data_IF_667104420453
#
_entry.id   IF_667104420453
#
_cell.length_a   1.000
_cell.length_b   1.000
_cell.length_c   1.000
_cell.angle_alpha   90.00
_cell.angle_beta   90.00
_cell.angle_gamma   90.00
#
_symmetry.space_group_name_H-M   'P 1'
#
loop_
_entity.id
_entity.type
_entity.pdbx_description
1 polymer ?
#
# COMPACT_ATOMS: atom_id res chain seq x y z
N UNK A 1 -38.82 14.46 1.92
CA UNK A 1 -37.86 15.01 2.47
C UNK A 1 -37.19 15.79 0.78
N UNK A 2 -37.21 16.81 0.54
CA UNK A 2 -36.49 17.75 -0.07
C UNK A 2 -34.88 16.87 -0.31
N UNK A 3 -34.65 16.65 -1.61
CA UNK A 3 -32.90 16.58 -1.62
C UNK A 3 -32.06 17.88 -1.10
N UNK A 4 -31.14 17.97 -0.17
CA UNK A 4 -30.23 19.02 -0.35
C UNK A 4 -29.57 19.12 -1.89
N UNK A 5 -29.94 20.65 -2.04
CA UNK A 5 -29.25 21.11 -3.00
C UNK A 5 -28.38 21.86 -2.78
N UNK A 6 -27.47 21.63 -3.42
CA UNK A 6 -25.53 22.26 -2.98
C UNK A 6 -25.79 23.56 -3.60
N UNK A 7 -25.20 24.59 -3.32
CA UNK A 7 -24.99 25.35 -4.03
C UNK A 7 -23.81 26.05 -4.80
N UNK A 8 -23.08 26.85 -5.14
CA UNK A 8 -21.90 27.13 -6.13
C UNK A 8 -20.53 26.97 -4.88
N UNK A 9 -20.69 27.47 -3.79
CA UNK A 9 -20.13 27.59 -2.58
C UNK A 9 -20.08 26.32 -1.97
N UNK A 10 -21.25 25.47 -2.10
CA UNK A 10 -21.19 24.51 -1.36
C UNK A 10 -19.89 22.88 -1.88
N UNK A 11 -20.19 23.23 -3.64
CA UNK A 11 -19.73 22.22 -4.43
C UNK A 11 -18.11 22.41 -4.57
N UNK A 12 -17.60 23.80 -4.37
CA UNK A 12 -16.31 24.23 -4.66
C UNK A 12 -15.60 24.14 -2.97
N UNK A 13 -16.24 24.38 -1.82
CA UNK A 13 -15.77 23.69 -0.89
C UNK A 13 -15.31 22.57 -0.39
N UNK A 14 -16.71 21.50 -0.89
CA UNK A 14 -16.78 19.88 -0.76
C UNK A 14 -15.71 19.28 -1.77
N UNK A 15 -15.14 20.25 -3.26
CA UNK A 15 -14.36 19.30 -3.91
C UNK A 15 -12.55 19.73 -3.46
N UNK A 16 -12.67 20.75 -3.11
CA UNK A 16 -11.28 21.23 -2.27
C UNK A 16 -11.04 20.97 -1.02
N UNK A 17 -11.86 20.80 -0.39
CA UNK A 17 -11.38 20.17 0.80
C UNK A 17 -11.41 18.46 0.60
N UNK A 18 -11.76 18.05 -0.80
CA UNK A 18 -11.63 16.48 -1.05
C UNK A 18 -12.97 15.69 -0.43
N UNK A 19 -13.75 15.98 0.34
CA UNK A 19 -15.13 15.42 0.85
C UNK A 19 -15.32 14.26 0.09
N UNK A 20 -15.27 12.93 0.28
CA UNK A 20 -16.06 12.04 -0.29
C UNK A 20 -17.22 11.16 0.30
N UNK A 21 -18.08 10.75 -0.69
CA UNK A 21 -19.27 10.07 -0.34
C UNK A 21 -20.43 11.28 -0.50
N UNK A 22 -21.58 10.73 0.06
CA UNK A 22 -22.63 11.58 0.20
C UNK A 22 -23.11 12.84 1.26
N UNK A 23 -22.55 13.90 0.90
CA UNK A 23 -22.78 15.50 1.96
C UNK A 23 -24.44 15.10 2.07
N UNK A 24 -24.77 15.55 3.12
CA UNK A 24 -25.75 15.47 4.08
C UNK A 24 -26.47 16.94 4.56
N UNK A 25 -25.39 17.97 4.98
CA UNK A 25 -25.63 19.00 5.42
C UNK A 25 -24.34 20.09 5.71
N UNK A 26 -24.48 21.24 5.08
CA UNK A 26 -23.37 21.88 5.39
C UNK A 26 -23.51 23.05 6.24
N UNK A 27 -22.77 23.66 7.02
CA UNK A 27 -23.27 24.80 8.04
C UNK A 27 -22.14 25.71 7.78
N UNK A 28 -22.38 27.18 7.61
CA UNK A 28 -20.87 27.90 7.88
C UNK A 28 -20.90 29.12 9.15
N UNK A 29 -19.99 28.69 9.69
CA UNK A 29 -20.18 29.69 10.50
C UNK A 29 -18.85 30.75 10.53
N UNK A 30 -18.74 31.89 11.34
CA UNK A 30 -17.34 32.70 11.65
C UNK A 30 -16.65 32.31 13.00
N UNK A 31 -15.89 32.14 13.10
CA UNK A 31 -15.31 32.24 14.64
C UNK A 31 -13.65 32.44 14.73
N UNK A 32 -13.41 33.76 15.57
CA UNK A 32 -11.82 33.91 15.77
C UNK A 32 -11.67 34.94 14.46
N UNK A 33 -12.44 35.40 14.06
CA UNK A 33 -12.25 36.11 12.69
C UNK A 33 -11.80 35.07 11.42
N UNK A 34 -12.09 33.70 11.87
CA UNK A 34 -12.10 32.59 10.63
C UNK A 34 -13.41 32.59 10.04
N UNK A 35 -13.12 32.23 8.90
CA UNK A 35 -14.73 31.12 8.53
C UNK A 35 -14.59 29.87 8.35
N UNK A 36 -15.36 29.15 8.29
CA UNK A 36 -15.44 27.64 8.62
C UNK A 36 -16.97 27.08 8.12
N UNK A 37 -16.65 26.00 7.40
CA UNK A 37 -17.96 25.11 6.78
C UNK A 37 -17.73 24.09 7.85
N UNK A 38 -18.89 23.86 8.27
CA UNK A 38 -18.88 22.34 8.95
C UNK A 38 -19.64 21.33 7.83
N UNK A 39 -19.78 20.26 7.84
CA UNK A 39 -20.04 19.29 6.53
C UNK A 39 -20.38 17.96 7.46
N UNK A 40 -21.60 17.28 7.22
CA UNK A 40 -21.90 16.18 7.53
C UNK A 40 -22.12 15.43 6.58
N UNK A 41 -21.04 14.20 5.92
CA UNK A 41 -21.03 13.32 5.24
C UNK A 41 -21.30 11.76 4.92
N UNK A 42 -21.85 10.74 4.62
CA UNK A 42 -22.44 9.76 4.51
C UNK A 42 -20.94 8.82 4.23
N UNK A 43 -20.40 8.25 4.41
CA UNK A 43 -19.36 6.97 4.67
C UNK A 43 -20.01 5.68 4.88
N UNK A 44 -20.26 4.50 3.87
CA UNK A 44 -20.24 3.12 4.18
C UNK A 44 -21.41 2.91 5.04
N UNK A 45 -22.58 3.98 5.25
CA UNK A 45 -24.29 3.55 6.37
C UNK A 45 -23.46 4.60 7.38
N UNK A 46 -22.54 4.91 7.59
CA UNK A 46 -22.45 5.89 9.04
C UNK A 46 -22.62 6.99 8.60
N UNK A 47 -22.40 8.19 9.64
CA UNK A 47 -22.17 9.83 9.23
C UNK A 47 -20.98 10.69 9.38
N UNK A 48 -20.08 11.14 9.18
CA UNK A 48 -19.16 11.88 9.46
C UNK A 48 -19.58 13.35 9.58
N UNK A 49 -18.18 13.72 10.66
CA UNK A 49 -18.45 15.85 10.64
C UNK A 49 -17.45 15.74 10.25
N UNK A 50 -16.80 17.35 9.80
CA UNK A 50 -15.85 17.49 9.03
C UNK A 50 -15.98 18.98 9.13
N UNK A 51 -14.85 19.77 9.91
CA UNK A 51 -14.59 21.05 10.10
C UNK A 51 -13.57 21.15 9.13
N UNK A 52 -13.98 22.85 8.19
CA UNK A 52 -13.10 22.96 7.04
C UNK A 52 -12.73 24.67 7.69
N UNK A 53 -11.41 25.11 7.77
CA UNK A 53 -11.40 26.43 7.83
C UNK A 53 -10.94 26.85 6.01
N UNK A 54 -11.55 27.99 5.74
CA UNK A 54 -11.97 28.59 4.17
C UNK A 54 -11.28 29.68 4.36
N UNK A 55 -10.94 30.30 3.89
CA UNK A 55 -10.86 31.82 3.21
C UNK A 55 -11.10 32.05 1.75
N UNK A 56 -11.88 32.96 1.62
CA UNK A 56 -12.51 33.48 0.28
C UNK A 56 -11.66 34.83 -0.20
N UNK A 57 -11.29 34.43 -1.47
CA UNK A 57 -10.36 35.69 -2.03
C UNK A 57 -11.19 36.31 -3.14
N UNK A 58 -11.45 37.54 -2.93
CA UNK A 58 -12.01 38.53 -3.78
C UNK A 58 -11.44 39.11 -4.64
N UNK A 59 -10.10 39.12 -5.15
CA UNK A 59 -9.56 39.57 -5.84
C UNK A 59 -9.63 39.36 -7.38
N UNK A 60 -10.32 38.48 -7.71
CA UNK A 60 -10.97 37.95 -9.06
C UNK A 60 -11.95 38.29 -9.14
N UNK A 61 -12.38 38.28 -10.80
CA UNK A 61 -14.06 38.72 -11.31
C UNK A 61 -14.96 37.42 -10.41
N UNK A 62 -14.51 36.33 -9.94
CA UNK A 62 -14.53 34.65 -9.57
C UNK A 62 -14.25 35.03 -8.07
N UNK A 63 -15.55 34.75 -7.27
CA UNK A 63 -14.99 34.06 -5.72
C UNK A 63 -14.60 32.91 -5.83
N UNK A 64 -13.06 33.00 -5.27
CA UNK A 64 -12.45 31.92 -5.14
C UNK A 64 -12.08 31.37 -3.68
N UNK A 65 -12.74 30.07 -3.64
CA UNK A 65 -12.13 30.04 -1.74
C UNK A 65 -11.47 28.71 -1.82
N UNK A 66 -9.99 29.01 -0.67
CA UNK A 66 -8.92 28.73 -0.28
C UNK A 66 -9.36 28.05 0.76
N UNK A 67 -9.34 26.26 0.60
CA UNK A 67 -9.23 25.70 2.20
C UNK A 67 -7.96 25.99 2.97
N UNK A 68 -7.55 25.84 3.96
CA UNK A 68 -6.37 26.09 4.80
C UNK A 68 -6.36 24.84 5.30
N UNK A 69 -7.37 24.02 6.05
CA UNK A 69 -7.29 22.70 6.59
C UNK A 69 -8.44 21.81 6.62
N UNK A 70 -8.86 20.91 6.80
CA UNK A 70 -9.94 20.08 7.20
C UNK A 70 -9.72 18.87 8.24
N UNK A 71 -10.58 19.52 9.31
CA UNK A 71 -10.17 18.35 10.80
C UNK A 71 -11.17 17.88 10.73
N UNK A 72 -11.31 16.66 11.70
CA UNK A 72 -12.02 15.66 13.14
C UNK A 72 -11.97 16.44 14.13
N UNK A 73 -13.00 16.43 15.50
CA UNK A 73 -13.27 16.43 16.64
C UNK A 73 -12.64 14.97 17.05
N UNK A 74 -11.62 14.93 18.03
CA UNK A 74 -10.92 13.50 18.81
C UNK A 74 -12.01 12.99 19.14
N UNK A 75 -13.08 13.66 20.21
CA UNK A 75 -14.14 12.47 20.75
C UNK A 75 -15.49 12.38 19.52
N UNK A 76 -14.66 12.89 18.16
CA UNK A 76 -15.79 12.32 16.98
C UNK A 76 -15.12 12.11 15.83
N UNK A 77 -13.81 11.10 16.80
CA UNK A 77 -12.80 10.35 15.23
C UNK A 77 -14.07 9.53 15.60
N UNK A 78 -14.77 8.94 16.04
CA UNK A 78 -16.03 8.38 15.62
C UNK A 78 -16.98 8.64 14.40
N UNK A 79 -17.22 7.87 13.56
CA UNK A 79 -18.25 7.71 12.90
C UNK A 79 -19.58 7.51 13.75
N UNK A 80 -20.66 8.58 13.07
CA UNK A 80 -22.03 8.11 14.06
C UNK A 80 -23.05 6.86 13.35
N UNK A 81 -23.45 6.57 13.82
CA UNK A 81 -24.54 5.11 13.47
C UNK A 81 -25.50 6.05 13.11
N UNK A 82 -25.93 6.72 13.42
CA UNK A 82 -27.31 7.37 13.07
C UNK A 82 -26.89 9.11 12.54
N UNK A 83 -28.59 9.49 11.80
CA UNK A 83 -28.84 10.71 11.26
C UNK A 83 -28.63 11.73 12.43
N UNK A 84 -29.78 11.50 13.07
CA UNK A 84 -29.87 12.20 14.27
C UNK A 84 -28.81 12.69 15.13
N UNK A 85 -28.17 11.56 15.79
CA UNK A 85 -26.82 12.05 16.54
C UNK A 85 -26.13 12.77 15.72
N UNK A 86 -25.58 12.70 14.82
CA UNK A 86 -24.86 13.36 13.67
C UNK A 86 -25.54 14.92 13.85
N UNK A 87 -26.68 15.07 13.59
CA UNK A 87 -27.47 16.37 13.02
C UNK A 87 -27.32 16.93 14.38
N UNK A 88 -27.61 16.37 15.46
CA UNK A 88 -27.64 16.97 17.05
C UNK A 88 -25.77 17.86 17.44
N UNK A 89 -24.92 16.71 17.42
CA UNK A 89 -23.81 17.29 17.46
C UNK A 89 -23.35 18.65 16.74
N UNK A 90 -23.56 18.36 15.62
CA UNK A 90 -23.21 19.51 14.24
C UNK A 90 -23.89 20.48 14.78
N UNK A 91 -24.97 20.91 15.41
CA UNK A 91 -25.99 22.23 15.30
C UNK A 91 -24.91 22.25 16.48
N UNK A 92 -24.43 21.57 18.35
CA UNK A 92 -23.91 22.18 19.09
C UNK A 92 -22.42 22.76 18.94
N UNK A 93 -21.93 21.89 18.06
CA UNK A 93 -20.58 22.88 17.37
C UNK A 93 -20.70 23.97 17.19
N UNK A 94 -21.24 24.34 16.04
CA UNK A 94 -21.60 25.72 15.13
C UNK A 94 -21.89 26.61 16.32
N UNK A 95 -22.77 26.67 17.66
CA UNK A 95 -22.98 27.33 18.79
C UNK A 95 -21.37 27.64 19.55
N UNK A 96 -21.09 26.77 19.82
CA UNK A 96 -20.02 26.35 20.77
C UNK A 96 -18.54 27.04 19.95
N UNK A 97 -17.96 27.72 19.41
CA UNK A 97 -16.94 27.88 18.61
C UNK A 97 -15.52 27.00 20.06
N UNK A 98 -15.54 26.71 21.24
CA UNK A 98 -14.43 26.36 22.00
C UNK A 98 -14.48 24.93 21.48
N UNK A 99 -15.19 24.11 20.78
CA UNK A 99 -15.12 22.91 20.41
C UNK A 99 -14.01 22.71 18.89
N UNK A 100 -14.08 24.29 18.46
CA UNK A 100 -12.61 23.81 17.26
C UNK A 100 -11.07 23.78 17.98
N UNK A 101 -11.21 24.44 19.30
CA UNK A 101 -9.84 23.91 19.87
C UNK A 101 -9.88 22.92 20.38
N UNK A 102 -11.13 21.76 20.85
CA UNK A 102 -10.94 20.39 21.02
C UNK A 102 -10.48 19.42 19.23
N UNK A 103 -11.05 20.11 18.06
CA UNK A 103 -9.93 19.39 17.10
C UNK A 103 -8.92 18.86 17.12
N UNK A 104 -8.72 17.84 16.93
CA UNK A 104 -7.36 17.19 16.53
C UNK A 104 -6.60 18.43 15.35
N UNK A 105 -5.83 18.65 15.34
CA UNK A 105 -4.85 19.02 13.95
C UNK A 105 -4.74 17.82 13.11
N UNK A 106 -5.72 16.79 12.65
CA UNK A 106 -5.59 15.77 11.49
C UNK A 106 -6.08 16.93 10.10
N UNK A 107 -5.02 17.34 9.32
CA UNK A 107 -5.40 17.86 8.33
C UNK A 107 -6.04 16.64 7.30
N UNK A 108 -6.81 16.01 7.05
CA UNK A 108 -7.40 14.82 6.55
C UNK A 108 -7.34 15.05 4.85
N UNK A 109 -5.97 16.34 4.37
CA UNK A 109 -5.31 16.28 3.26
C UNK A 109 -3.96 16.35 3.93
N UNK A 110 -3.36 15.17 3.62
CA UNK A 110 -1.80 15.60 3.48
C UNK A 110 -0.75 15.73 4.41
N UNK A 111 -1.31 15.61 5.43
CA UNK A 111 -0.53 15.48 6.90
C UNK A 111 -0.23 13.71 7.07
N UNK A 112 1.26 13.69 6.32
CA UNK A 112 1.99 12.54 6.78
C UNK A 112 3.00 13.19 6.54
N UNK A 113 3.85 12.99 7.75
CA UNK A 113 5.33 13.64 7.93
C UNK A 113 6.32 13.33 7.00
N UNK A 114 5.83 12.02 6.51
CA UNK A 114 6.53 11.10 5.66
C UNK A 114 6.41 11.09 4.63
N UNK A 115 7.36 12.04 3.29
CA UNK A 115 6.44 11.96 2.16
C UNK A 115 7.43 11.38 1.54
N UNK A 116 8.70 10.29 1.90
CA UNK A 116 9.49 9.26 0.58
C UNK A 116 9.17 8.20 0.90
N UNK A 117 7.80 7.45 0.42
CA UNK A 117 7.64 5.97 0.58
C UNK A 117 8.92 5.15 -0.54
N UNK A 118 9.00 3.60 0.02
CA UNK A 118 9.71 3.24 -0.64
C UNK A 118 8.94 1.63 -0.38
N UNK A 119 8.47 1.36 -1.75
CA UNK A 119 7.78 -0.14 -1.94
C UNK A 119 8.77 -0.80 -2.23
N UNK A 120 8.44 -2.17 -1.31
CA UNK A 120 9.83 -3.14 -1.43
C UNK A 120 9.07 -4.46 -2.10
N UNK A 121 8.79 -4.94 -3.49
CA UNK A 121 8.21 -5.83 -4.12
C UNK A 121 9.12 -6.89 -4.67
N UNK A 122 8.52 -8.16 -4.98
CA UNK A 122 9.58 -9.20 -4.96
C UNK A 122 9.21 -10.57 -4.77
N UNK A 123 9.43 -11.81 -5.20
CA UNK A 123 9.36 -12.85 -5.31
C UNK A 123 9.74 -13.30 -3.38
N UNK A 124 8.47 -13.89 -2.88
CA UNK A 124 9.09 -15.00 -1.74
C UNK A 124 10.50 -15.37 -1.79
N UNK A 125 11.27 -14.86 -0.46
CA UNK A 125 12.29 -15.07 -0.11
C UNK A 125 13.23 -14.32 -0.97
N UNK A 126 13.09 -13.65 -1.69
CA UNK A 126 14.07 -12.57 -2.10
C UNK A 126 14.82 -11.46 -0.87
N UNK A 127 14.49 -11.37 0.07
CA UNK A 127 15.19 -10.72 1.18
C UNK A 127 14.68 -9.36 1.09
N UNK A 128 13.18 -9.03 1.02
CA UNK A 128 12.68 -7.88 1.20
C UNK A 128 12.72 -7.31 2.76
N UNK A 129 12.29 -8.44 3.36
CA UNK A 129 12.29 -8.00 5.19
C UNK A 129 13.57 -7.57 5.71
N UNK A 130 14.26 -8.54 5.05
CA UNK A 130 16.02 -8.34 5.36
C UNK A 130 16.71 -6.52 4.67
N UNK A 131 15.97 -6.35 3.38
CA UNK A 131 16.68 -5.04 3.16
C UNK A 131 15.78 -4.31 3.48
N UNK A 132 14.77 -4.38 4.33
CA UNK A 132 13.52 -2.92 5.19
C UNK A 132 14.42 -3.20 6.41
N UNK A 133 14.89 -3.84 7.48
CA UNK A 133 15.33 -3.86 8.50
C UNK A 133 16.89 -3.23 7.84
N UNK A 134 17.87 -3.31 6.88
CA UNK A 134 19.14 -2.75 6.22
C UNK A 134 18.33 -1.19 5.80
N UNK A 135 17.76 -0.84 5.59
CA UNK A 135 17.07 0.30 4.88
C UNK A 135 16.46 1.41 6.11
N UNK A 136 16.24 0.93 7.40
CA UNK A 136 15.49 1.16 8.35
C UNK A 136 16.22 1.61 9.47
N UNK A 137 17.99 1.08 9.36
CA UNK A 137 18.32 0.28 10.80
C UNK A 137 17.94 0.07 11.56
N UNK A 138 16.93 -1.15 11.35
CA UNK A 138 16.31 -1.77 12.70
C UNK A 138 16.48 -3.29 12.30
N UNK A 139 15.94 -3.95 13.24
CA UNK A 139 15.63 -5.64 13.21
C UNK A 139 14.03 -6.15 13.31
N UNK A 140 13.28 -5.15 12.76
CA UNK A 140 11.71 -4.66 13.69
C UNK A 140 10.72 -5.94 12.11
N UNK A 141 11.86 -5.93 11.40
CA UNK A 141 11.35 -6.76 9.90
C UNK A 141 11.69 -8.72 9.96
N UNK A 142 10.85 -9.21 11.20
CA UNK A 142 11.14 -10.14 11.62
C UNK A 142 10.68 -11.66 10.09
N UNK A 143 11.95 -12.24 9.76
CA UNK A 143 11.03 -13.49 9.22
C UNK A 143 10.29 -14.42 9.85
N UNK A 144 10.17 -14.43 11.25
CA UNK A 144 8.73 -15.48 12.14
C UNK A 144 7.69 -15.17 12.75
N UNK A 145 7.84 -13.60 12.47
CA UNK A 145 6.11 -12.94 12.55
C UNK A 145 5.28 -13.20 12.16
N UNK A 146 5.59 -14.27 10.63
CA UNK A 146 4.38 -14.64 9.73
C UNK A 146 3.41 -15.51 10.51
N UNK A 147 2.38 -15.31 11.21
CA UNK A 147 0.98 -15.79 11.53
C UNK A 147 0.46 -15.37 12.31
N UNK A 148 -0.08 -14.14 13.00
CA UNK A 148 -0.97 -13.64 14.51
C UNK A 148 -2.56 -13.75 13.36
N UNK A 149 -3.23 -14.58 13.85
CA UNK A 149 -4.39 -15.07 13.00
C UNK A 149 -4.76 -15.27 11.76
N UNK A 150 -3.35 -16.46 10.96
CA UNK A 150 -3.72 -16.25 9.64
C UNK A 150 -3.44 -15.19 8.64
N UNK A 151 -3.40 -13.92 9.08
CA UNK A 151 -3.01 -12.92 8.18
C UNK A 151 -2.05 -12.58 7.69
N UNK A 152 -1.13 -12.34 6.89
CA UNK A 152 0.51 -11.66 6.73
C UNK A 152 0.24 -10.24 6.76
N UNK A 153 0.43 -9.31 7.27
CA UNK A 153 0.66 -8.17 6.92
C UNK A 153 1.61 -7.61 6.29
N UNK A 154 1.17 -6.22 5.20
CA UNK A 154 2.14 -5.39 5.05
C UNK A 154 2.51 -4.45 6.31
N UNK A 155 4.30 -4.92 6.40
CA UNK A 155 4.40 -3.79 7.26
C UNK A 155 5.18 -2.45 6.84
N UNK A 156 5.46 -1.49 7.78
CA UNK A 156 6.17 0.00 7.29
C UNK A 156 6.68 0.20 8.62
N UNK A 157 7.80 0.68 8.28
CA UNK A 157 8.65 1.58 9.09
C UNK A 157 9.12 3.29 8.74
N UNK A 158 9.41 3.91 9.50
CA UNK A 158 9.28 5.16 9.28
C UNK A 158 10.72 5.15 10.07
N UNK A 159 11.79 5.85 9.31
CA UNK A 159 13.28 6.16 9.15
C UNK A 159 13.89 7.81 8.55
N UNK A 160 14.73 7.86 9.54
CA UNK A 160 15.12 9.38 9.04
C UNK A 160 16.76 9.22 8.77
N UNK A 161 17.30 9.97 7.10
CA UNK A 161 18.23 10.07 6.91
C UNK A 161 18.41 11.22 6.35
N UNK A 162 19.70 11.70 6.78
CA UNK A 162 20.55 13.17 6.27
C UNK A 162 18.97 14.27 6.62
N UNK A 163 18.36 13.86 7.55
CA UNK A 163 17.26 15.18 8.14
C UNK A 163 16.25 15.21 7.11
N UNK A 164 15.75 13.95 6.39
CA UNK A 164 14.97 13.66 5.43
C UNK A 164 14.44 12.74 6.05
N UNK A 165 12.90 12.71 5.87
CA UNK A 165 11.65 11.42 6.75
C UNK A 165 11.96 10.51 5.53
N UNK A 166 11.39 9.01 5.51
CA UNK A 166 11.14 7.81 4.81
C UNK A 166 10.56 7.18 5.31
N UNK A 167 9.68 5.88 4.54
CA UNK A 167 8.96 5.35 4.80
C UNK A 167 9.61 4.06 4.27
N UNK A 168 9.69 3.19 4.50
CA UNK A 168 9.76 1.43 3.93
C UNK A 168 8.16 0.57 4.04
N UNK A 169 7.88 0.30 3.07
CA UNK A 169 6.86 -0.58 2.91
C UNK A 169 7.25 -2.20 2.28
N UNK A 170 7.14 -2.74 3.49
CA UNK A 170 7.83 -4.44 3.34
C UNK A 170 6.28 -5.38 2.42
N UNK A 171 6.19 -5.23 1.65
CA UNK A 171 4.74 -6.08 1.00
C UNK A 171 5.32 -7.66 0.92
N UNK A 172 4.09 -8.56 1.12
CA UNK A 172 3.94 -10.22 1.74
C UNK A 172 4.26 -10.31 -0.55
N UNK A 173 5.42 -11.42 -0.71
CA UNK A 173 5.82 -11.84 -1.77
C UNK A 173 5.20 -12.31 -2.62
N UNK A 174 5.01 -12.11 -3.66
CA UNK A 174 4.43 -12.38 -5.34
C UNK A 174 3.78 -13.61 -5.09
N UNK A 175 4.59 -14.37 -4.43
CA UNK A 175 4.25 -15.99 -4.30
C UNK A 175 3.92 -16.51 -2.78
N UNK A 176 3.22 -15.46 -2.33
CA UNK A 176 2.94 -16.01 -0.96
C UNK A 176 1.63 -16.42 -1.13
N UNK A 177 1.60 -17.93 -0.99
CA UNK A 177 0.60 -19.11 -1.76
C UNK A 177 -0.86 -19.36 -0.50
N UNK A 178 -0.76 -17.94 0.09
CA UNK A 178 -1.65 -18.49 1.45
C UNK A 178 -2.71 -17.07 1.21
N UNK A 179 -2.20 -16.17 0.65
CA UNK A 179 -3.48 -15.09 0.12
C UNK A 179 -4.78 -15.36 -0.86
N UNK A 180 -6.13 -15.07 -0.36
CA UNK A 180 -6.55 -15.06 -1.57
C UNK A 180 -6.55 -13.40 -2.34
N UNK A 181 -7.60 -13.25 -3.63
CA UNK A 181 -7.29 -11.90 -4.38
C UNK A 181 -8.03 -10.88 -3.26
N UNK A 182 -9.32 -11.53 -2.44
CA UNK A 182 -9.75 -10.13 -1.38
C UNK A 182 -8.51 -9.90 -0.59
N UNK A 183 -8.07 -10.76 -0.05
CA UNK A 183 -6.68 -10.36 1.29
C UNK A 183 -5.85 -9.41 0.00
N UNK A 184 -5.15 -9.89 -0.68
CA UNK A 184 -3.92 -8.73 -1.75
C UNK A 184 -4.71 -7.90 -2.25
N UNK A 185 -6.02 -7.49 -2.43
CA UNK A 185 -6.59 -5.85 -2.71
C UNK A 185 -7.06 -5.01 -1.77
N UNK A 186 -7.09 -5.93 -0.64
CA UNK A 186 -7.19 -5.05 0.97
C UNK A 186 -5.91 -4.39 1.44
N UNK A 187 -4.85 -5.45 1.58
CA UNK A 187 -3.39 -4.98 1.90
C UNK A 187 -3.04 -3.90 0.99
N UNK A 188 -3.19 -4.11 -0.26
CA UNK A 188 -2.61 -3.28 -1.11
C UNK A 188 -3.71 -1.77 -1.04
N UNK A 189 -5.28 -1.56 -0.05
CA UNK A 189 -5.31 -0.53 0.15
C UNK A 189 -4.97 -0.15 1.37
N UNK A 190 -4.01 -0.91 2.67
CA UNK A 190 -3.29 -0.64 3.44
C UNK A 190 -2.16 0.00 3.09
N UNK A 191 -1.89 -0.70 2.33
CA UNK A 191 -0.23 0.52 1.55
C UNK A 191 -0.64 1.72 1.00
N UNK A 192 -1.49 1.86 0.34
CA UNK A 192 -2.09 3.29 -0.47
C UNK A 192 -2.27 4.15 0.85
N UNK A 193 -3.13 4.21 1.49
CA UNK A 193 -3.33 4.46 3.01
C UNK A 193 -2.61 4.72 3.82
N UNK A 194 -1.05 4.34 3.52
CA UNK A 194 0.35 4.23 4.55
C UNK A 194 1.35 5.54 3.47
N UNK A 195 0.76 5.37 2.24
CA UNK A 195 1.67 6.14 1.30
C UNK A 195 0.41 7.20 1.42
N UNK A 196 0.29 8.38 1.28
CA UNK A 196 -0.49 9.56 1.20
C UNK A 196 0.28 10.67 0.54
N UNK A 197 1.48 10.62 0.43
CA UNK A 197 2.58 11.67 -0.77
C UNK A 197 2.86 10.95 -1.49
N UNK A 198 2.41 9.89 -2.24
CA UNK A 198 2.62 8.94 -3.24
C UNK A 198 4.23 8.09 -2.83
N UNK A 199 4.73 7.24 -4.20
CA UNK A 199 5.79 6.97 -3.77
C UNK A 199 6.97 6.80 -4.11
N UNK A 200 7.83 7.53 -3.45
CA UNK A 200 9.23 7.95 -4.40
C UNK A 200 9.97 6.49 -5.08
N UNK A 201 10.17 5.57 -4.38
CA UNK A 201 10.90 4.63 -5.40
C UNK A 201 9.66 3.06 -4.97
N UNK A 202 9.81 2.40 -6.14
CA UNK A 202 9.60 0.91 -5.94
C UNK A 202 10.73 -0.06 -6.29
N UNK A 203 11.10 -0.47 -4.76
CA UNK A 203 11.79 -1.73 -5.00
C UNK A 203 12.07 -2.83 -5.59
N UNK A 204 12.39 -3.41 -6.41
CA UNK A 204 12.07 -4.82 -7.17
C UNK A 204 13.35 -5.67 -6.76
N UNK A 205 12.88 -6.56 -5.43
CA UNK A 205 13.99 -7.32 -5.08
C UNK A 205 14.43 -8.61 -6.29
N UNK A 206 15.50 -9.17 -6.80
CA UNK A 206 15.65 -9.90 -7.31
C UNK A 206 16.92 -10.92 -6.66
N UNK A 207 16.71 -11.89 -6.42
CA UNK A 207 17.78 -12.47 -5.23
C UNK A 207 18.52 -13.45 -6.62
N UNK A 208 19.84 -13.53 -6.25
CA UNK A 208 21.00 -14.03 -6.67
C UNK A 208 20.60 -15.27 -8.26
N UNK A 209 19.66 -16.09 -7.78
CA UNK A 209 19.23 -16.87 -8.75
C UNK A 209 18.12 -16.43 -9.83
N UNK A 210 17.74 -16.18 -10.97
CA UNK A 210 17.53 -15.80 -11.80
C UNK A 210 16.45 -17.14 -12.42
N UNK A 211 14.89 -16.49 -12.14
CA UNK A 211 14.20 -17.75 -12.76
C UNK A 211 12.71 -17.38 -13.39
N UNK A 212 11.90 -17.69 -13.93
CA UNK A 212 11.04 -17.20 -14.48
C UNK A 212 10.08 -16.73 -14.15
N UNK A 213 9.77 -16.57 -12.36
CA UNK A 213 9.33 -16.45 -11.72
C UNK A 213 9.68 -14.73 -11.45
N UNK A 214 10.98 -14.10 -11.62
CA UNK A 214 11.65 -12.83 -11.64
C UNK A 214 10.91 -11.90 -12.40
N UNK A 215 10.57 -12.32 -13.05
CA UNK A 215 9.45 -10.81 -13.95
C UNK A 215 7.75 -10.50 -13.26
N UNK A 216 7.55 -11.54 -12.63
CA UNK A 216 6.01 -11.31 -12.02
C UNK A 216 5.73 -10.17 -10.94
N UNK A 217 6.91 -9.50 -10.52
CA UNK A 217 6.94 -8.27 -9.62
C UNK A 217 6.63 -7.47 -10.85
N UNK A 218 7.05 -7.59 -12.11
CA UNK A 218 7.13 -6.25 -12.77
C UNK A 218 5.69 -6.22 -13.71
N UNK A 219 5.68 -7.76 -14.04
CA UNK A 219 3.93 -7.69 -14.11
C UNK A 219 2.89 -6.90 -13.42
N UNK A 220 3.14 -8.11 -11.73
CA UNK A 220 2.21 -6.74 -10.90
C UNK A 220 2.05 -5.24 -10.75
N UNK A 221 3.28 -4.67 -10.54
CA UNK A 221 3.59 -3.31 -10.86
C UNK A 221 2.61 -2.60 -11.68
N UNK A 222 3.25 -2.95 -13.49
CA UNK A 222 2.39 -2.51 -14.53
C UNK A 222 1.22 -2.66 -14.30
N UNK A 223 0.63 -3.55 -13.60
CA UNK A 223 -1.22 -3.93 -13.54
C UNK A 223 -1.58 -3.02 -12.30
N UNK A 224 -0.84 -2.24 -11.66
CA UNK A 224 -1.15 -1.79 -10.50
C UNK A 224 -1.07 -0.20 -10.44
N UNK A 225 -0.13 0.18 -11.30
CA UNK A 225 0.58 1.61 -10.99
C UNK A 225 0.76 2.04 -12.33
N UNK A 226 -0.01 2.94 -13.41
CA UNK A 226 0.09 3.09 -14.34
C UNK A 226 1.51 4.31 -14.78
N UNK A 227 2.36 4.20 -15.91
CA UNK A 227 3.14 5.44 -15.87
C UNK A 227 4.45 5.20 -14.58
N UNK A 228 4.58 4.38 -14.11
CA UNK A 228 5.28 4.16 -12.88
C UNK A 228 6.69 3.88 -13.20
N UNK A 229 7.22 3.69 -14.28
CA UNK A 229 8.77 2.67 -14.81
C UNK A 229 9.91 4.05 -14.35
N UNK A 230 9.84 5.50 -13.88
CA UNK A 230 10.69 6.25 -13.81
C UNK A 230 10.83 5.78 -12.14
N UNK A 231 10.36 5.34 -11.65
CA UNK A 231 10.00 5.36 -10.26
C UNK A 231 10.45 3.69 -9.61
N UNK A 232 10.12 2.64 -10.64
CA UNK A 232 10.92 1.65 -10.61
C UNK A 232 12.67 1.31 -10.41
N UNK A 233 13.05 0.80 -9.48
CA UNK A 233 14.62 0.22 -9.20
C UNK A 233 14.71 -1.03 -9.13
N UNK A 234 15.72 -2.24 -9.85
CA UNK A 234 16.25 -3.17 -9.77
C UNK A 234 17.07 -3.38 -8.34
N UNK A 235 16.44 -4.03 -7.13
CA UNK A 235 17.44 -4.71 -6.00
C UNK A 235 17.83 -5.81 -6.34
N UNK A 236 19.22 -6.19 -6.62
CA UNK A 236 19.97 -7.33 -6.88
C UNK A 236 20.58 -7.45 -5.24
N UNK A 237 19.98 -8.92 -4.90
CA UNK A 237 20.28 -9.17 -3.13
C UNK A 237 21.00 -10.21 -3.09
N UNK A 238 22.20 -10.15 -2.25
CA UNK A 238 22.79 -11.80 -1.75
C UNK A 238 23.83 -11.38 -2.88
N UNK A 239 24.51 -10.48 -3.72
CA UNK A 239 25.49 -10.53 -4.67
C UNK A 239 26.68 -9.93 -3.90
N UNK A 240 27.63 -11.37 -3.17
CA UNK A 240 28.64 -10.55 -2.33
C UNK A 240 30.04 -9.65 -3.17
N UNK A 241 29.95 -10.07 -4.23
CA UNK A 241 30.79 -8.86 -5.26
C UNK A 241 30.14 -7.34 -5.45
N UNK A 242 29.24 -7.07 -4.54
CA UNK A 242 28.33 -5.46 -4.82
C UNK A 242 29.09 -4.78 -4.96
N UNK A 243 30.28 -4.34 -4.35
CA UNK A 243 31.43 -3.66 -4.18
C UNK A 243 32.32 -3.07 -5.29
N UNK A 244 32.57 -4.36 -6.30
CA UNK A 244 33.27 -4.31 -7.74
C UNK A 244 32.05 -4.16 -8.42
N UNK A 245 32.32 -2.66 -9.22
CA UNK A 245 32.00 -2.15 -10.30
C UNK A 245 32.04 -3.50 -11.36
N UNK A 246 33.54 -3.93 -11.66
CA UNK A 246 33.83 -5.25 -12.96
C UNK A 246 32.62 -6.17 -12.43
N UNK A 247 32.40 -6.92 -11.23
CA UNK A 247 31.46 -7.89 -11.03
C UNK A 247 30.32 -7.57 -11.74
N UNK A 248 30.10 -6.68 -10.58
CA UNK A 248 28.60 -6.04 -11.39
C UNK A 248 28.43 -5.89 -12.76
N UNK A 249 28.96 -5.16 -13.74
CA UNK A 249 29.09 -4.60 -15.38
C UNK A 249 28.93 -5.97 -15.43
N UNK A 250 29.52 -7.10 -15.30
CA UNK A 250 29.39 -8.85 -15.63
C UNK A 250 28.37 -9.30 -15.78
N UNK A 251 27.68 -9.01 -14.19
CA UNK A 251 26.65 -9.88 -13.99
C UNK A 251 25.08 -9.26 -14.93
N UNK A 252 25.29 -7.70 -14.82
CA UNK A 252 24.00 -6.91 -16.07
C UNK A 252 24.70 -7.70 -17.03
N UNK A 253 25.41 -7.91 -17.75
CA UNK A 253 25.85 -8.60 -19.10
C UNK A 253 25.74 -9.63 -19.19
N UNK A 254 25.47 -10.92 -18.08
CA UNK A 254 25.04 -12.07 -18.11
C UNK A 254 23.57 -12.12 -18.07
N UNK A 255 23.03 -11.05 -17.37
CA UNK A 255 21.26 -10.83 -17.33
C UNK A 255 20.72 -10.49 -18.81
N UNK A 256 21.83 -9.67 -19.72
CA UNK A 256 21.27 -9.45 -20.40
C UNK A 256 21.43 -10.85 -21.87
N UNK A 257 22.28 -12.18 -21.86
CA UNK A 257 22.28 -13.26 -22.17
C UNK A 257 21.06 -14.05 -21.87
N UNK A 258 20.06 -13.90 -20.76
CA UNK A 258 19.23 -14.56 -20.28
C UNK A 258 18.06 -15.14 -21.17
N UNK A 259 16.78 -15.34 -20.68
CA UNK A 259 15.78 -15.41 -21.54
C UNK A 259 15.07 -14.24 -22.00
N UNK A 260 14.81 -13.90 -23.21
CA UNK A 260 14.87 -12.62 -24.09
C UNK A 260 13.39 -11.87 -23.07
N UNK A 261 13.13 -12.95 -22.81
CA UNK A 261 11.79 -12.20 -21.73
C UNK A 261 12.34 -11.21 -21.10
N UNK A 262 13.09 -12.08 -19.82
CA UNK A 262 13.66 -11.19 -19.00
C UNK A 262 14.83 -10.30 -19.12
N UNK A 263 15.39 -10.28 -20.34
CA UNK A 263 16.65 -9.67 -20.21
C UNK A 263 16.09 -8.63 -20.76
N UNK A 264 14.37 -8.45 -21.60
CA UNK A 264 13.43 -7.46 -22.25
C UNK A 264 13.13 -6.46 -21.09
N UNK A 265 12.77 -7.03 -19.99
CA UNK A 265 12.49 -6.06 -18.79
C UNK A 265 13.60 -5.65 -17.84
N UNK A 266 14.14 -6.72 -17.61
CA UNK A 266 15.73 -6.30 -16.85
C UNK A 266 16.30 -5.07 -17.11
N UNK A 267 16.58 -4.85 -18.21
CA UNK A 267 17.41 -3.83 -18.94
C UNK A 267 16.42 -2.43 -19.36
N UNK A 268 15.71 -2.54 -18.96
CA UNK A 268 14.45 -1.13 -18.97
C UNK A 268 15.23 -0.45 -17.32
N UNK A 269 15.39 -0.78 -16.09
CA UNK A 269 15.45 -0.08 -14.81
C UNK A 269 16.88 -0.53 -14.46
N UNK A 270 17.32 0.61 -13.57
CA UNK A 270 18.38 1.30 -12.83
C UNK A 270 18.55 -0.31 -11.84
N UNK A 271 19.58 -1.18 -11.86
CA UNK A 271 20.01 -2.32 -11.18
C UNK A 271 21.05 -1.68 -9.74
N UNK A 272 20.83 -1.64 -8.54
CA UNK A 272 21.58 -1.78 -7.58
C UNK A 272 22.15 -3.16 -6.73
N UNK A 273 23.11 -3.29 -6.74
CA UNK A 273 23.46 -4.76 -6.05
C UNK A 273 23.82 -4.32 -4.46
N UNK A 274 23.19 -5.38 -3.85
CA UNK A 274 23.84 -5.10 -2.61
C UNK A 274 23.73 -6.92 -1.85
N UNK A 275 24.58 -7.02 -0.46
CA UNK A 275 25.06 -7.39 0.42
C UNK A 275 24.13 -7.15 1.68
N UNK A 276 23.67 -8.28 1.89
CA UNK A 276 22.94 -8.44 3.15
C UNK A 276 22.73 -9.57 4.53
N UNK A 277 23.98 -10.23 4.54
CA UNK A 277 24.00 -11.08 5.04
C UNK A 277 23.54 -10.55 6.55
N UNK A 278 23.18 -11.46 7.29
CA UNK A 278 22.77 -10.98 8.98
C UNK A 278 23.84 -10.91 9.72
N UNK A 279 25.10 -11.76 9.82
CA UNK A 279 26.12 -11.20 10.99
C UNK A 279 27.48 -10.12 10.13
N UNK A 280 26.92 -9.96 8.65
CA UNK A 280 28.26 -8.57 8.29
C UNK A 280 27.32 -7.28 8.35
N UNK A 281 28.12 -6.38 9.65
CA UNK A 281 27.68 -5.15 9.99
C UNK A 281 28.36 -4.43 8.92
N UNK A 282 29.41 -4.48 8.41
CA UNK A 282 29.78 -4.05 7.16
C UNK A 282 29.15 -3.62 6.05
N UNK A 283 29.00 -4.97 5.39
CA UNK A 283 28.07 -5.07 4.33
C UNK A 283 26.58 -4.37 4.26
N UNK A 284 25.86 -4.82 5.02
CA UNK A 284 24.77 -4.00 5.40
C UNK A 284 25.06 -2.69 5.17
N UNK A 285 26.07 -1.96 5.94
CA UNK A 285 25.84 -0.58 6.41
C UNK A 285 26.44 0.06 5.04
N UNK A 286 27.38 -0.52 3.93
CA UNK A 286 27.73 -0.01 2.68
C UNK A 286 26.20 -0.63 1.75
N UNK A 287 25.78 -1.62 1.89
CA UNK A 287 24.31 -1.63 1.30
C UNK A 287 23.45 -0.75 1.07
N UNK A 288 23.33 0.11 2.76
CA UNK A 288 22.46 0.66 3.16
C UNK A 288 22.97 2.30 2.24
N UNK A 289 24.15 2.53 2.26
CA UNK A 289 24.40 3.79 1.78
C UNK A 289 24.58 4.14 0.29
N UNK A 290 24.92 2.92 -0.44
CA UNK A 290 24.66 2.61 -2.34
C UNK A 290 22.53 3.19 -2.39
N UNK A 291 22.26 2.42 -1.57
CA UNK A 291 20.36 2.68 -1.54
C UNK A 291 20.20 3.86 -1.15
N UNK A 292 20.58 4.42 -0.22
CA UNK A 292 20.16 6.25 0.05
C UNK A 292 20.51 6.97 -0.91
N UNK A 293 21.90 6.77 -1.05
CA UNK A 293 22.57 7.83 -2.41
C UNK A 293 21.55 7.59 -3.30
N UNK A 294 21.77 6.14 -3.85
CA UNK A 294 20.34 6.20 -4.99
C UNK A 294 19.18 6.99 -5.02
N UNK A 295 18.20 7.05 -3.48
CA UNK A 295 16.81 7.55 -3.70
C UNK A 295 17.29 9.17 -3.24
N UNK A 296 18.38 9.74 -3.02
CA UNK A 296 18.83 11.21 -2.95
C UNK A 296 18.81 11.59 -4.11
N UNK A 297 19.25 10.95 -4.88
CA UNK A 297 19.35 11.43 -6.70
C UNK A 297 17.82 11.10 -7.33
N UNK A 298 17.29 10.77 -6.42
CA UNK A 298 15.96 10.18 -7.28
C UNK A 298 14.69 11.28 -7.43
N UNK A 299 13.88 11.61 -8.25
CA UNK A 299 12.75 12.77 -8.56
C UNK A 299 12.04 12.85 -7.79
N UNK A 300 10.51 13.37 -7.74
CA UNK A 300 9.39 13.15 -7.19
C UNK A 300 8.46 12.28 -6.97
N UNK A 301 7.85 12.16 -6.16
CA UNK A 301 6.90 11.14 -5.64
C UNK A 301 6.13 11.03 -7.15
N UNK A 302 5.54 9.13 -7.12
CA UNK A 302 4.67 9.09 -7.75
C UNK A 302 3.20 8.94 -7.31
N UNK A 303 2.35 9.69 -8.26
CA UNK A 303 1.09 9.64 -7.78
C UNK A 303 0.30 9.16 -9.01
N UNK A 304 -0.51 8.58 -8.72
CA UNK A 304 -1.87 8.46 -9.70
C UNK A 304 -2.87 9.23 -9.60
N UNK A 305 -3.67 9.81 -10.88
CA UNK A 305 -4.24 11.14 -10.92
C UNK A 305 -5.21 11.26 -9.76
N UNK A 306 -6.03 10.11 -9.46
CA UNK A 306 -6.48 10.23 -8.34
C UNK A 306 -6.28 9.74 -7.00
N UNK A 307 -5.05 9.70 -7.25
CA UNK A 307 -4.09 8.94 -5.59
C UNK A 307 -4.79 9.73 -4.08
N UNK A 308 -4.88 10.96 -4.30
CA UNK A 308 -5.32 11.64 -3.21
C UNK A 308 -6.55 11.44 -2.94
N UNK A 309 -7.57 11.44 -4.04
CA UNK A 309 -9.48 11.02 -3.36
C UNK A 309 -9.23 9.35 -2.74
N UNK A 310 -8.44 8.73 -3.98
CA UNK A 310 -8.35 7.24 -3.20
C UNK A 310 -7.70 7.24 -1.83
N UNK A 311 -6.80 7.79 -1.39
CA UNK A 311 -5.71 8.05 -0.08
C UNK A 311 -7.09 8.24 0.86
N UNK A 312 -8.18 9.68 0.77
CA UNK A 312 -8.78 10.27 0.89
C UNK A 312 -9.92 9.07 1.37
N UNK A 313 -10.86 8.32 0.33
CA UNK A 313 -11.55 7.32 0.77
C UNK A 313 -11.39 6.09 1.46
N UNK A 314 -9.89 5.59 1.37
CA UNK A 314 -9.60 4.22 1.81
C UNK A 314 -9.25 5.15 3.32
N UNK A 315 -8.48 5.95 4.07
CA UNK A 315 -8.66 6.81 4.97
C UNK A 315 -10.12 6.68 5.70
N UNK A 316 -11.18 6.96 5.14
CA UNK A 316 -12.87 7.50 5.67
C UNK A 316 -12.92 5.41 6.26
N UNK A 317 -13.02 4.82 4.51
CA UNK A 317 -13.15 3.06 5.04
C UNK A 317 -12.41 3.15 6.13
N UNK A 318 -11.39 2.75 6.38
CA UNK A 318 -10.53 2.02 7.72
C UNK A 318 -10.71 2.74 8.94
N UNK A 319 -11.25 4.05 9.49
CA UNK A 319 -11.29 4.63 10.49
C UNK A 319 -12.92 3.90 10.53
N UNK A 320 -13.56 4.11 10.21
CA UNK A 320 -14.90 3.41 10.07
C UNK A 320 -15.04 1.77 9.93
N UNK A 321 -13.97 1.08 9.76
CA UNK A 321 -13.43 -0.33 10.21
C UNK A 321 -13.14 -0.86 11.47
N UNK A 322 -12.35 0.22 11.85
CA UNK A 322 -11.87 0.17 13.45
C UNK A 322 -12.69 0.65 14.10
N UNK A 323 -13.51 1.26 13.70
CA UNK A 323 -14.62 1.81 14.92
C UNK A 323 -15.67 0.77 14.89
N UNK A 324 -16.29 -0.17 13.78
CA UNK A 324 -17.07 -0.73 13.50
C UNK A 324 -16.48 -2.30 14.46
N UNK A 325 -14.95 -2.57 14.41
CA UNK A 325 -14.52 -3.27 15.22
C UNK A 325 -14.29 -3.14 16.79
N UNK A 326 -14.03 -1.72 16.56
CA UNK A 326 -14.40 -1.51 18.37
C UNK A 326 -15.75 -1.87 19.03
N UNK A 327 -16.70 -1.09 17.98
CA UNK A 327 -18.31 -1.28 18.94
C UNK A 327 -18.72 -2.60 18.41
N UNK A 328 -18.08 -3.86 18.60
CA UNK A 328 -18.63 -5.63 18.19
C UNK A 328 -19.11 -5.51 17.22
N UNK A 329 -19.23 -4.47 15.76
CA UNK A 329 -19.85 -4.64 14.75
C UNK A 329 -19.21 -5.40 13.76
N UNK A 330 -19.22 -6.71 13.73
CA UNK A 330 -18.09 -7.87 12.78
C UNK A 330 -19.11 -7.60 11.47
N UNK A 331 -19.81 -7.35 11.47
CA UNK A 331 -20.62 -7.21 10.01
C UNK A 331 -20.40 -6.37 9.10
N UNK A 332 -20.06 -4.73 10.07
CA UNK A 332 -19.85 -3.61 9.14
C UNK A 332 -18.63 -3.55 8.96
N UNK A 333 -17.72 -4.23 10.12
CA UNK A 333 -16.12 -4.27 9.65
C UNK A 333 -15.96 -4.97 8.54
N UNK A 334 -16.19 -6.48 8.38
CA UNK A 334 -16.65 -7.09 7.13
C UNK A 334 -16.80 -6.26 5.58
N UNK A 335 -18.12 -5.27 5.79
CA UNK A 335 -19.02 -5.00 4.52
C UNK A 335 -17.54 -4.20 4.44
N UNK A 336 -17.12 -2.95 5.19
CA UNK A 336 -16.28 -2.19 5.11
C UNK A 336 -14.87 -2.65 4.08
N UNK A 337 -14.32 -3.63 4.76
CA UNK A 337 -13.38 -4.37 3.89
C UNK A 337 -13.54 -4.73 2.55
N UNK A 338 -14.70 -5.49 2.37
CA UNK A 338 -15.21 -5.62 1.16
C UNK A 338 -15.28 -4.09 -0.27
N UNK A 339 -15.97 -2.92 0.47
CA UNK A 339 -15.68 -1.43 0.00
C UNK A 339 -14.21 -1.32 -0.57
N UNK A 340 -13.39 -1.63 0.83
CA UNK A 340 -11.96 -1.10 0.20
C UNK A 340 -11.44 -2.03 -0.87
N UNK A 341 -11.80 -3.28 -0.71
CA UNK A 341 -11.11 -4.14 -2.01
C UNK A 341 -11.75 -3.58 -3.07
N UNK A 342 -13.28 -3.43 -3.56
CA UNK A 342 -13.77 -2.95 -4.48
C UNK A 342 -13.19 -1.40 -5.01
N UNK A 343 -13.06 -0.83 -3.88
CA UNK A 343 -12.13 0.65 -4.49
C UNK A 343 -10.80 0.54 -5.05
N UNK A 344 -10.27 -0.76 -4.54
CA UNK A 344 -8.95 -0.34 -4.86
C UNK A 344 -8.67 -1.61 -6.53
N UNK A 345 -9.95 -2.53 -6.38
CA UNK A 345 -9.70 -3.22 -7.75
C UNK A 345 -10.35 -2.38 -8.70
N UNK A 346 -11.00 -1.24 -8.84
CA UNK A 346 -11.56 -0.58 -9.68
C UNK A 346 -10.42 0.96 -9.61
N UNK A 347 -9.60 0.90 -9.01
CA UNK A 347 -8.19 1.93 -9.22
C UNK A 347 -7.60 0.64 -10.04
N UNK A 348 -7.46 -0.58 -9.62
CA UNK A 348 -6.35 -1.74 -10.43
C UNK A 348 -7.00 -1.97 -11.86
N UNK A 349 -8.16 -1.84 -12.52
CA UNK A 349 -8.90 -2.08 -13.50
C UNK A 349 -9.21 -4.06 -13.86
N UNK A 350 -10.37 -4.11 -15.12
CA UNK A 350 -11.07 -5.03 -14.93
C UNK A 350 -10.16 -6.03 -16.18
N UNK A 351 -9.13 -5.25 -16.54
CA UNK A 351 -7.88 -6.78 -17.39
C UNK A 351 -7.20 -6.79 -16.38
N UNK A 352 -6.49 -6.51 -14.88
CA UNK A 352 -6.06 -7.05 -14.39
C UNK A 352 -6.59 -8.52 -13.37
N UNK A 353 -8.09 -8.05 -13.34
CA UNK A 353 -8.77 -8.87 -12.01
C UNK A 353 -8.74 -10.34 -12.64
N UNK A 354 -8.92 -10.49 -14.41
CA UNK A 354 -8.85 -11.82 -14.99
C UNK A 354 -7.34 -12.38 -14.83
N UNK A 355 -6.31 -11.68 -14.86
CA UNK A 355 -5.06 -12.34 -14.67
C UNK A 355 -4.33 -12.42 -13.40
N UNK A 356 -5.09 -11.75 -12.49
CA UNK A 356 -4.85 -12.06 -11.26
C UNK A 356 -5.29 -13.50 -10.61
N UNK A 357 -6.43 -13.83 -11.07
CA UNK A 357 -7.26 -14.99 -11.03
C UNK A 357 -6.34 -16.42 -11.97
N UNK A 358 -5.45 -15.74 -13.13
CA UNK A 358 -4.98 -16.25 -13.88
C UNK A 358 -4.01 -17.21 -13.12
N UNK A 359 -3.16 -16.16 -12.31
CA UNK A 359 -2.14 -15.96 -11.37
C UNK A 359 -2.54 -17.20 -9.89
N UNK A 360 -3.49 -17.30 -9.27
CA UNK A 360 -4.17 -18.21 -8.29
C UNK A 360 -4.13 -18.86 -9.24
N UNK A 361 -5.10 -19.13 -10.40
CA UNK A 361 -5.41 -20.93 -11.18
C UNK A 361 -4.35 -21.14 -11.42
N UNK A 362 -2.82 -20.64 -12.39
CA UNK A 362 -1.58 -21.91 -12.47
C UNK A 362 -0.96 -22.20 -11.27
N UNK A 363 -1.52 -21.87 -9.95
CA UNK A 363 -0.25 -22.82 -8.88
C UNK A 363 -1.17 -23.68 -8.70
N UNK A 364 -2.92 -23.58 -8.70
CA UNK A 364 -3.84 -24.28 -8.78
C UNK A 364 -3.26 -25.54 -9.41
N UNK A 365 -2.87 -25.98 -10.39
CA UNK A 365 -2.39 -26.73 -11.57
C UNK A 365 -1.69 -27.23 -11.30
N UNK A 366 -0.33 -26.73 -10.65
CA UNK A 366 0.84 -27.74 -10.07
C UNK A 366 0.69 -28.79 -9.89
N UNK A 367 1.31 -30.02 -10.69
CA UNK A 367 1.54 -31.64 -10.71
C UNK A 367 2.70 -31.52 -10.12
N UNK A 368 3.02 -32.58 -9.15
CA UNK A 368 4.34 -33.46 -9.71
C UNK A 368 4.07 -33.99 -9.66
N UNK A 369 5.05 -35.14 -10.15
CA UNK A 369 5.46 -36.02 -10.69
C UNK A 369 6.87 -36.75 -10.07
N UNK A 370 6.24 -37.63 -9.32
CA UNK A 370 7.55 -38.92 -8.56
C UNK A 370 7.32 -39.69 -9.21
N UNK A 371 8.36 -40.23 -9.71
CA UNK A 371 9.14 -41.80 -10.32
C UNK A 371 10.08 -42.05 -9.41
N UNK A 372 9.62 -43.41 -8.66
CA UNK A 372 9.98 -43.97 -7.79
C UNK A 372 10.62 -45.55 -8.56
N UNK A 373 11.50 -46.09 -8.16
CA UNK A 373 12.17 -47.26 -8.90
C UNK A 373 11.97 -48.13 -7.29
N UNK A 374 11.03 -49.02 -7.53
CA UNK A 374 10.76 -50.16 -6.32
C UNK A 374 11.61 -51.33 -7.10
N UNK A 375 12.51 -51.91 -6.03
CA UNK A 375 13.47 -53.34 -6.10
C UNK A 375 12.71 -54.11 -5.15
N UNK A 376 12.40 -55.24 -5.89
CA UNK A 376 11.24 -56.06 -5.15
C UNK A 376 12.20 -57.82 -5.62
N UNK A 377 12.39 -58.50 -4.22
CA UNK A 377 13.03 -59.73 -4.61
C UNK A 377 12.06 -60.84 -4.58
N UNK A 378 11.27 -60.29 -5.12
CA UNK A 378 9.46 -61.28 -5.49
C UNK A 378 9.18 -60.96 -7.28
N UNK A 379 9.63 -60.08 -7.33
CA UNK A 379 9.04 -59.27 -8.89
C UNK A 379 9.56 -58.56 -9.67
N UNK A 380 10.52 -58.45 -9.51
CA UNK A 380 11.46 -57.44 -9.98
C UNK A 380 11.38 -56.12 -10.09
N UNK A 381 12.05 -55.20 -10.82
CA UNK A 381 12.16 -53.94 -10.84
C UNK A 381 10.96 -52.76 -11.14
N UNK A 382 10.05 -52.79 -10.70
CA UNK A 382 9.36 -51.71 -10.66
C UNK A 382 9.31 -50.14 -11.15
N UNK A 383 8.74 -49.32 -11.67
CA UNK A 383 8.89 -47.85 -12.10
C UNK A 383 7.23 -47.33 -11.74
N UNK A 384 7.40 -47.00 -10.64
CA UNK A 384 5.85 -46.20 -10.12
C UNK A 384 5.93 -45.12 -10.63
N UNK A 385 4.72 -44.41 -11.55
CA UNK A 385 4.61 -43.47 -11.10
C UNK A 385 3.59 -42.57 -10.52
N UNK A 386 4.05 -42.01 -9.68
CA UNK A 386 2.46 -41.11 -9.31
C UNK A 386 2.74 -39.49 -9.46
N UNK A 387 1.11 -39.00 -9.79
CA UNK A 387 0.78 -37.70 -10.06
C UNK A 387 0.28 -37.34 -8.48
N UNK A 388 0.92 -36.48 -8.00
CA UNK A 388 0.94 -35.84 -6.86
C UNK A 388 0.04 -34.51 -6.91
N UNK A 389 -1.06 -34.29 -6.96
CA UNK A 389 -2.35 -32.54 -6.41
C UNK A 389 -1.73 -32.24 -5.35
N UNK A 390 -1.97 -30.71 -5.00
CA UNK A 390 -1.62 -30.04 -4.17
C UNK A 390 -0.55 -30.84 -2.74
N UNK A 391 0.66 -31.03 -3.05
CA UNK A 391 1.89 -31.36 -2.13
C UNK A 391 2.07 -30.92 -0.93
N UNK A 392 1.05 -29.33 -0.76
CA UNK A 392 1.37 -28.79 0.63
C UNK A 392 1.27 -29.60 1.73
N UNK A 393 0.52 -30.65 1.39
CA UNK A 393 0.19 -31.45 3.13
C UNK A 393 1.34 -32.85 3.16
N UNK A 394 1.95 -33.27 2.31
CA UNK A 394 3.37 -34.03 2.35
C UNK A 394 4.29 -33.90 2.69
N UNK A 395 4.70 -33.35 3.69
CA UNK A 395 5.86 -32.97 4.91
C UNK A 395 5.94 -33.52 6.04
N UNK A 396 5.61 -34.98 6.30
CA UNK A 396 5.77 -35.62 7.17
C UNK A 396 5.81 -37.09 6.57
N UNK A 397 6.91 -37.77 6.31
CA UNK A 397 7.29 -39.13 6.45
C UNK A 397 8.06 -38.99 5.98
N UNK A 398 10.00 -39.17 6.78
CA UNK A 398 10.64 -39.86 6.17
C UNK A 398 11.90 -39.65 7.82
#
# INVERSE_FOLDING_TARGET
MSRFKKTSKDKEIVKKANIQGKVKEIGYFDANNQQFALIINKVAGLYAIRLIKYEIDNTSEKVIINVRAVKRFPNLMEFYPNKEEAYTNFKEIQVKPELISQCINEIETHDDETENNILLIGVTGSGKSTLANVISNTDEFNESDKWIGGTQQFKTMDFEWNGTKYRVVDTVGTGDTNLSKDEVLYKMGEAIHSMKKGIRRIFVLIGSRLNNDTVEPFNYIQKIFKNVDQHITIIRTGFKDFQDKKACEQDKSDIEKTNNKMATILKRYNIIYVNNPPNNKQDRENSRKIIMSHLESCGENYKMDNWDNVCVRINDLMIAKKWGEENNNKNTAKKLRKEIISIVNEQIGEQISQSLNEMIQKEREAVGEVRVNVQGTFFGDAEVEMKLKNLKNCCSIL
#
